data_IF_758220221598
#
_entry.id   IF_758220221598
#
_cell.length_a   1.000
_cell.length_b   1.000
_cell.length_c   1.000
_cell.angle_alpha   90.00
_cell.angle_beta   90.00
_cell.angle_gamma   90.00
#
_symmetry.space_group_name_H-M   'P 1'
#
loop_
_entity.id
_entity.type
_entity.pdbx_description
1 polymer ?
#
# COMPACT_ATOMS: atom_id res chain seq x y z
N UNK A 1 -3.58 7.38 8.83
CA UNK A 1 -3.27 6.24 8.45
C UNK A 1 -2.60 6.83 7.29
N UNK A 2 -1.49 6.50 6.46
CA UNK A 2 -0.85 6.10 5.18
C UNK A 2 -1.81 6.26 4.11
N UNK A 3 -1.96 7.59 3.69
CA UNK A 3 -3.07 7.65 1.90
C UNK A 3 -2.68 6.82 1.32
N UNK A 4 -3.21 6.23 -0.02
CA UNK A 4 -2.28 5.77 -0.99
C UNK A 4 -1.46 6.36 -1.59
N UNK A 5 -0.32 5.15 -1.85
CA UNK A 5 0.96 5.28 -2.51
C UNK A 5 1.24 5.06 -3.78
N UNK A 6 1.34 5.90 -4.81
CA UNK A 6 2.05 6.23 -5.74
C UNK A 6 3.15 4.63 -5.95
N UNK A 7 3.38 4.42 -7.34
CA UNK A 7 4.16 2.74 -7.38
C UNK A 7 5.69 3.38 -7.63
N UNK A 8 5.18 4.21 -8.37
CA UNK A 8 6.97 5.04 -8.92
C UNK A 8 7.25 5.90 -7.29
N UNK A 9 6.66 6.19 -6.28
CA UNK A 9 7.72 6.75 -4.92
C UNK A 9 7.29 5.19 -3.78
N UNK A 10 6.92 4.23 -4.11
CA UNK A 10 6.95 3.36 -3.34
C UNK A 10 8.23 2.65 -3.84
N UNK A 11 8.20 2.63 -5.41
CA UNK A 11 9.60 1.79 -5.94
C UNK A 11 11.33 2.69 -5.61
N UNK A 12 10.89 4.03 -5.55
CA UNK A 12 11.96 4.83 -5.50
C UNK A 12 12.25 4.22 -4.19
N UNK A 13 11.60 4.56 -2.57
CA UNK A 13 11.94 4.51 -1.81
C UNK A 13 12.11 2.90 -1.32
N UNK A 14 11.72 2.00 -1.98
CA UNK A 14 12.47 0.57 -2.16
C UNK A 14 13.98 0.60 -2.81
N UNK A 15 14.57 1.44 -3.75
CA UNK A 15 15.43 1.47 -4.63
C UNK A 15 14.88 0.26 -5.46
N UNK A 16 14.11 -0.15 -6.41
CA UNK A 16 13.56 -1.09 -7.06
C UNK A 16 12.35 -0.72 -8.45
N UNK A 17 12.85 -1.18 -9.37
CA UNK A 17 12.49 -1.07 -10.37
C UNK A 17 10.84 -0.77 -10.37
N UNK A 18 10.04 -0.26 -11.03
CA UNK A 18 8.59 -0.18 -11.05
C UNK A 18 8.02 -1.43 -11.19
N UNK A 19 8.60 -2.06 -12.58
CA UNK A 19 7.95 -3.24 -13.62
C UNK A 19 7.78 -4.43 -12.60
N UNK A 20 8.91 -5.03 -11.89
CA UNK A 20 9.25 -5.99 -10.58
C UNK A 20 8.04 -5.42 -9.86
N UNK A 21 7.68 -4.60 -9.58
CA UNK A 21 6.70 -4.02 -8.11
C UNK A 21 5.23 -4.62 -9.22
N UNK A 22 5.00 -4.37 -10.11
CA UNK A 22 3.93 -4.57 -10.86
C UNK A 22 3.45 -5.98 -11.61
N UNK A 23 4.79 -6.65 -12.12
CA UNK A 23 4.95 -7.44 -12.51
C UNK A 23 5.23 -9.00 -11.52
N UNK A 24 5.71 -8.72 -10.61
CA UNK A 24 5.97 -9.64 -9.87
C UNK A 24 5.81 -9.71 -8.49
N UNK A 25 5.46 -8.46 -7.89
CA UNK A 25 4.80 -8.28 -6.29
C UNK A 25 3.33 -8.34 -6.64
N UNK A 26 3.23 -7.25 -6.76
CA UNK A 26 1.61 -7.00 -6.81
C UNK A 26 0.44 -7.99 -7.02
N UNK A 27 1.38 -8.86 -8.16
CA UNK A 27 -0.03 -9.99 -8.60
C UNK A 27 -0.01 -11.07 -7.42
N UNK A 28 1.00 -11.01 -5.83
CA UNK A 28 0.79 -11.97 -5.38
C UNK A 28 -0.08 -10.94 -4.35
N UNK A 29 0.48 -9.71 -3.75
CA UNK A 29 -0.20 -8.85 -2.96
C UNK A 29 -1.94 -8.92 -3.10
N UNK A 30 -1.98 -8.42 -4.33
CA UNK A 30 -3.51 -8.25 -5.14
C UNK A 30 -4.58 -9.77 -4.98
N UNK A 31 -3.97 -10.70 -4.85
CA UNK A 31 -4.68 -12.30 -4.80
C UNK A 31 -4.62 -12.56 -3.62
N UNK A 32 -3.57 -12.22 -2.63
CA UNK A 32 -4.07 -12.47 -1.28
C UNK A 32 -4.85 -11.28 -0.45
N UNK A 33 -5.18 -10.45 -1.19
CA UNK A 33 -6.34 -9.29 -0.77
C UNK A 33 -5.32 -8.34 0.06
N UNK A 34 -4.26 -8.24 -0.03
CA UNK A 34 -3.16 -7.67 1.10
C UNK A 34 -3.23 -5.76 0.48
N UNK A 35 -3.27 -5.63 -0.17
CA UNK A 35 -3.28 -4.32 -1.15
C UNK A 35 -4.57 -4.73 -2.11
N UNK A 36 -4.86 -2.64 -2.33
CA UNK A 36 -5.95 -2.68 -3.81
C UNK A 36 -5.16 -1.52 -4.21
N UNK A 37 -5.49 -1.12 -5.61
CA UNK A 37 -5.50 -0.49 -6.44
C UNK A 37 -6.36 0.46 -6.21
N UNK A 38 -6.48 1.40 -6.13
CA UNK A 38 -7.22 2.88 -6.25
C UNK A 38 -6.98 4.07 -7.15
N UNK A 39 -7.51 4.63 -8.53
CA UNK A 39 -7.09 6.01 -8.32
C UNK A 39 -6.00 7.09 -8.59
N UNK A 40 -5.67 6.92 -7.07
CA UNK A 40 -4.60 7.48 -6.18
C UNK A 40 -3.22 6.43 -6.00
N UNK A 41 -3.43 5.50 -6.08
CA UNK A 41 -2.56 4.83 -5.36
C UNK A 41 -2.96 3.18 -4.90
N UNK A 42 -1.60 2.95 -4.54
CA UNK A 42 -1.77 1.22 -3.58
C UNK A 42 -2.33 2.00 -2.11
N UNK A 43 -3.02 1.24 -1.61
CA UNK A 43 -3.17 1.17 -0.19
C UNK A 43 -3.76 -0.25 0.30
N UNK A 44 -3.23 -0.74 1.53
CA UNK A 44 -3.62 -1.45 2.63
C UNK A 44 -4.70 -1.84 2.47
N UNK A 45 -5.42 -3.16 2.63
CA UNK A 45 -7.05 -3.44 3.26
C UNK A 45 -6.54 -3.69 4.42
N UNK A 46 -7.90 -4.24 5.52
CA UNK A 46 -7.85 -4.35 6.51
C UNK A 46 -6.84 -5.58 6.76
N UNK A 47 -7.10 -7.02 5.61
CA UNK A 47 -6.43 -8.05 6.07
C UNK A 47 -4.66 -7.89 5.62
N UNK A 48 -4.51 -7.10 4.92
CA UNK A 48 -3.15 -6.06 4.73
C UNK A 48 -2.67 -5.63 6.28
N UNK A 49 -3.63 -4.98 6.53
CA UNK A 49 -3.07 -4.45 8.00
C UNK A 49 -3.00 -5.08 9.07
N UNK A 50 -3.90 -6.27 9.41
CA UNK A 50 -3.77 -7.52 10.37
C UNK A 50 -2.74 -8.34 9.75
N UNK A 51 -1.72 -8.37 8.55
CA UNK A 51 -0.65 -9.76 8.34
C UNK A 51 0.31 -8.53 8.45
N UNK A 52 0.81 -7.36 9.07
CA UNK A 52 1.67 -6.62 9.30
C UNK A 52 2.37 -7.00 10.97
N UNK A 53 0.70 -6.87 11.83
CA UNK A 53 1.22 -7.13 13.12
C UNK A 53 0.86 -5.80 14.13
N UNK A 54 -0.41 -5.37 14.77
CA UNK A 54 -0.32 -4.43 15.46
C UNK A 54 0.49 -2.64 15.23
N UNK A 55 -0.42 -2.66 14.09
CA UNK A 55 0.08 -1.01 13.76
C UNK A 55 -1.45 -0.60 14.40
N UNK A 56 -1.54 0.75 14.99
CA UNK A 56 -2.46 1.13 15.34
C UNK A 56 -3.58 1.76 14.81
N UNK A 57 -5.14 1.50 15.41
CA UNK A 57 -5.87 2.50 14.43
C UNK A 57 -5.58 3.29 13.54
N UNK A 58 -5.91 3.67 12.43
CA UNK A 58 -5.90 4.65 11.37
C UNK A 58 -6.92 5.84 11.93
N UNK A 59 -6.99 6.29 12.62
CA UNK A 59 -7.83 7.56 13.51
C UNK A 59 -8.11 8.21 12.57
N UNK A 60 -9.23 8.62 12.23
CA UNK A 60 -10.22 9.01 10.78
C UNK A 60 -9.03 10.81 11.16
N UNK A 61 -8.31 10.69 9.95
CA UNK A 61 -7.22 12.03 9.48
C UNK A 61 -7.91 12.96 9.69
N UNK A 62 -7.66 13.71 10.88
CA UNK A 62 -7.91 15.14 11.44
C UNK A 62 -7.08 15.84 10.30
N UNK A 63 -7.80 16.41 9.49
CA UNK A 63 -7.71 17.19 8.55
C UNK A 63 -6.68 18.67 9.44
N UNK A 64 -5.45 18.42 8.78
CA UNK A 64 -4.54 19.65 9.45
C UNK A 64 -4.64 20.77 8.38
N UNK A 65 -5.61 21.72 9.10
CA UNK A 65 -5.90 23.03 7.95
C UNK A 65 -6.80 22.83 6.83
#
# INVERSE_FOLDING_TARGET
GGGPAGIEAIAHTMSTAVDTLEDDVEPFLLRYELIIRTPRGRRLTERGEAHLGDAPPSGPQQKLF
#
